data_IF_406647245046
#
_entry.id   IF_406647245046
#
_cell.length_a   1.000
_cell.length_b   1.000
_cell.length_c   1.000
_cell.angle_alpha   90.00
_cell.angle_beta   90.00
_cell.angle_gamma   90.00
#
_symmetry.space_group_name_H-M   'P 1'
#
loop_
_entity.id
_entity.type
_entity.pdbx_description
1 polymer ?
#
# COMPACT_ATOMS: atom_id res chain seq x y z
N UNK A 1 -7.34 7.62 4.24
CA UNK A 1 -6.86 7.67 5.23
C UNK A 1 -5.85 6.43 5.34
N UNK A 2 -4.95 6.24 6.41
CA UNK A 2 -3.76 5.21 6.30
C UNK A 2 -3.95 3.64 6.08
N UNK A 3 -4.08 2.54 5.21
CA UNK A 3 -4.08 1.32 4.61
C UNK A 3 -3.86 0.54 5.94
N UNK A 4 -4.88 0.16 6.21
CA UNK A 4 -4.96 -1.28 7.31
C UNK A 4 -3.80 -2.10 7.38
N UNK A 5 -2.80 -1.98 8.61
CA UNK A 5 -1.98 -3.84 8.38
C UNK A 5 -0.95 -3.31 7.27
N UNK A 6 -0.35 -1.95 6.85
CA UNK A 6 0.73 -1.57 6.31
C UNK A 6 2.00 -1.95 7.16
N UNK A 7 2.86 -2.55 6.85
CA UNK A 7 4.33 -2.77 7.72
C UNK A 7 4.58 -0.72 7.95
N UNK A 8 5.44 -0.30 8.64
CA UNK A 8 5.71 0.58 9.58
C UNK A 8 6.95 0.73 10.42
N UNK A 9 7.59 1.29 10.31
CA UNK A 9 9.21 1.49 11.35
C UNK A 9 8.65 2.06 12.23
N UNK A 10 8.88 2.46 13.80
CA UNK A 10 8.53 2.97 14.94
C UNK A 10 10.09 3.14 15.94
N UNK A 11 9.74 4.32 16.24
CA UNK A 11 10.60 4.34 17.38
C UNK A 11 9.87 4.76 18.21
N UNK A 12 10.50 4.05 19.71
CA UNK A 12 9.96 4.06 20.92
C UNK A 12 10.10 5.20 21.77
N UNK A 13 9.58 5.82 22.19
CA UNK A 13 9.58 7.37 23.14
C UNK A 13 9.88 7.38 23.98
N UNK A 14 8.58 6.16 25.20
CA UNK A 14 8.19 6.33 25.83
C UNK A 14 7.64 5.00 26.59
N UNK A 15 7.91 3.90 27.56
CA UNK A 15 7.06 3.17 27.93
C UNK A 15 6.16 3.66 29.49
N UNK A 16 4.96 3.18 29.61
CA UNK A 16 4.36 3.27 30.74
C UNK A 16 4.61 2.43 31.33
N UNK A 17 5.37 2.26 32.56
CA UNK A 17 5.57 1.13 33.23
C UNK A 17 4.64 0.55 34.05
N UNK A 18 3.43 1.34 34.04
CA UNK A 18 2.63 0.77 34.90
C UNK A 18 1.36 -0.09 33.91
N UNK A 19 0.99 0.35 32.72
CA UNK A 19 0.72 -0.73 31.79
C UNK A 19 1.44 -1.56 31.04
N UNK A 20 2.82 -1.68 30.65
CA UNK A 20 3.74 -2.28 29.67
C UNK A 20 3.23 -1.56 28.16
N UNK A 21 2.59 -0.61 28.89
CA UNK A 21 2.41 -0.10 26.49
C UNK A 21 3.69 0.75 26.36
N UNK A 22 3.86 1.02 25.07
CA UNK A 22 4.69 1.72 24.31
C UNK A 22 3.92 3.05 23.70
N UNK A 23 4.81 4.45 23.99
CA UNK A 23 4.05 5.35 22.64
C UNK A 23 5.87 5.16 21.90
N UNK A 24 5.27 5.45 21.02
CA UNK A 24 6.16 5.61 19.97
C UNK A 24 5.77 6.38 18.49
N UNK A 25 6.62 7.30 17.75
CA UNK A 25 6.31 7.79 16.52
C UNK A 25 7.08 6.82 15.34
N UNK A 26 6.05 7.28 14.15
CA UNK A 26 7.03 6.89 12.79
C UNK A 26 8.87 7.42 13.04
N UNK A 27 9.44 6.62 12.14
CA UNK A 27 10.69 6.97 12.00
C UNK A 27 10.84 8.03 11.06
N UNK A 28 11.82 9.01 10.93
CA UNK A 28 12.01 9.71 10.05
C UNK A 28 11.72 9.01 8.57
N UNK A 29 12.96 7.89 8.44
CA UNK A 29 12.62 6.88 7.18
C UNK A 29 10.96 6.77 6.80
N UNK A 30 10.53 6.25 7.38
CA UNK A 30 8.99 6.43 7.61
C UNK A 30 8.24 7.47 7.13
N UNK A 31 8.63 8.43 7.85
CA UNK A 31 7.51 9.50 7.44
C UNK A 31 7.92 9.68 5.98
N UNK A 32 9.01 9.55 5.53
CA UNK A 32 9.61 10.53 3.63
C UNK A 32 8.85 9.52 3.15
N UNK A 33 8.73 7.76 3.12
CA UNK A 33 8.64 7.14 2.38
C UNK A 33 6.90 7.53 2.02
N UNK A 34 5.96 7.55 3.15
CA UNK A 34 4.66 7.83 3.31
C UNK A 34 4.77 9.16 2.47
N UNK A 35 4.99 10.09 2.40
CA UNK A 35 5.36 11.46 1.78
C UNK A 35 5.61 11.09 0.44
N UNK A 36 6.36 10.63 0.05
CA UNK A 36 7.32 10.23 -0.87
C UNK A 36 6.00 9.77 -2.14
N UNK A 37 5.26 8.68 -1.44
CA UNK A 37 3.80 8.11 -2.44
C UNK A 37 3.17 8.77 -2.54
N UNK A 38 3.02 9.82 -1.43
CA UNK A 38 1.54 10.69 -1.60
C UNK A 38 2.40 11.55 -3.19
N UNK A 39 3.17 12.44 -2.82
CA UNK A 39 4.03 13.44 -3.60
C UNK A 39 4.26 12.38 -4.83
N UNK A 40 4.19 11.30 -4.89
CA UNK A 40 4.55 10.72 -7.04
C UNK A 40 3.14 11.24 -8.02
N UNK A 41 3.81 11.30 -8.77
CA UNK A 41 2.96 11.71 -9.76
C UNK A 41 1.75 10.43 -10.65
N UNK A 42 1.76 9.34 -10.00
CA UNK A 42 1.26 7.62 -10.11
C UNK A 42 0.35 7.28 -8.64
N UNK A 43 -0.46 6.76 -8.80
CA UNK A 43 -1.06 5.95 -8.13
C UNK A 43 -0.34 4.34 -7.16
N UNK A 44 -0.77 3.96 -6.16
CA UNK A 44 -0.16 2.82 -5.31
C UNK A 44 -1.36 2.61 -4.73
N UNK A 45 -1.23 1.15 -5.30
CA UNK A 45 -2.50 0.12 -5.02
C UNK A 45 -2.11 -0.89 -3.47
N UNK A 46 -2.03 -0.59 -2.17
CA UNK A 46 -1.53 -1.43 -1.44
C UNK A 46 -2.17 -2.54 -1.06
N UNK A 47 -1.85 -3.94 -0.74
CA UNK A 47 -2.44 -5.06 -0.80
C UNK A 47 -1.51 -5.95 0.10
N UNK A 48 -2.79 -5.78 1.68
CA UNK A 48 -1.91 -6.76 2.59
C UNK A 48 -2.71 -7.99 2.59
N UNK A 49 -2.37 -9.44 3.60
CA UNK A 49 -2.75 -10.38 3.59
C UNK A 49 -3.02 -11.76 2.67
N UNK A 50 -2.19 -11.10 1.44
CA UNK A 50 -2.59 -12.00 0.03
C UNK A 50 -0.95 -12.13 -0.63
N UNK A 51 -0.78 -13.48 -0.73
CA UNK A 51 0.46 -13.67 -1.42
C UNK A 51 0.32 -13.24 -3.19
N UNK A 52 2.07 -13.12 -3.46
CA UNK A 52 2.44 -12.23 -4.40
C UNK A 52 1.61 -13.07 -5.58
N UNK A 53 1.90 -14.50 -5.83
CA UNK A 53 0.82 -15.05 -6.58
C UNK A 53 -0.53 -15.19 -6.86
N UNK A 54 -1.80 -15.04 -5.69
CA UNK A 54 -2.59 -14.54 -5.77
C UNK A 54 -3.34 -12.94 -6.04
N UNK A 55 -1.87 -12.06 -5.78
CA UNK A 55 -2.34 -10.74 -6.48
C UNK A 55 -1.83 -10.62 -7.86
N UNK A 56 -1.05 -11.48 -8.35
CA UNK A 56 -0.57 -11.90 -9.78
C UNK A 56 -1.80 -12.27 -10.75
N UNK A 57 -2.54 -13.49 -9.53
CA UNK A 57 -3.88 -13.89 -10.43
C UNK A 57 -4.81 -13.23 -10.71
N UNK A 58 -4.74 -12.31 -9.65
CA UNK A 58 -5.91 -11.27 -9.58
C UNK A 58 -5.84 -10.46 -11.07
N UNK A 59 -4.58 -9.79 -10.77
CA UNK A 59 -4.47 -8.77 -11.82
C UNK A 59 -4.47 -9.24 -12.87
N UNK A 60 -3.70 -10.44 -13.84
CA UNK A 60 -4.19 -11.05 -14.52
C UNK A 60 -5.67 -11.25 -15.00
N UNK A 61 -6.32 -11.98 -14.29
CA UNK A 61 -7.71 -12.60 -13.98
C UNK A 61 -8.76 -10.98 -14.76
N UNK A 62 -8.23 -9.69 -14.14
CA UNK A 62 -8.74 -8.75 -14.33
C UNK A 62 -8.00 -7.49 -16.13
N UNK A 63 -7.71 -8.43 -16.40
CA UNK A 63 -6.67 -7.82 -17.42
C UNK A 63 -6.19 -6.83 -17.29
N UNK A 64 -5.87 -6.27 -16.10
CA UNK A 64 -4.81 -4.89 -15.85
C UNK A 64 -3.19 -5.00 -15.98
N UNK A 65 -2.53 -5.92 -16.18
CA UNK A 65 -1.07 -6.22 -16.38
C UNK A 65 -0.56 -5.21 -17.12
N UNK A 66 -1.41 -4.31 -17.90
CA UNK A 66 -0.81 -3.42 -18.29
C UNK A 66 -1.12 -1.84 -18.12
N UNK A 67 -1.55 -1.93 -16.81
CA UNK A 67 -1.79 -0.88 -16.00
C UNK A 67 -0.96 -0.70 -14.67
N UNK A 68 -0.14 -1.78 -14.32
CA UNK A 68 0.80 -1.63 -13.45
C UNK A 68 2.29 -1.35 -13.73
N UNK A 69 3.34 -1.15 -13.16
CA UNK A 69 4.62 -0.51 -13.76
C UNK A 69 5.29 -1.33 -12.87
N UNK A 70 5.17 -1.76 -11.81
CA UNK A 70 5.57 -2.70 -10.69
C UNK A 70 4.65 -3.06 -9.82
N UNK A 71 5.31 -4.58 -8.91
CA UNK A 71 4.63 -5.16 -7.84
C UNK A 71 6.34 -4.70 -6.65
N UNK A 72 5.87 -4.01 -5.87
CA UNK A 72 6.74 -3.95 -4.88
C UNK A 72 6.19 -4.56 -3.83
N UNK A 73 7.22 -5.17 -3.07
CA UNK A 73 7.39 -5.76 -1.80
C UNK A 73 7.40 -5.22 -0.47
N UNK A 74 6.98 -4.83 0.48
CA UNK A 74 6.95 -4.32 1.31
C UNK A 74 7.01 -5.12 2.69
N UNK A 75 6.39 -6.74 2.27
CA UNK A 75 6.49 -7.60 3.18
C UNK A 75 5.94 -9.15 3.00
N UNK A 76 6.06 -10.37 3.45
CA UNK A 76 5.70 -11.63 3.11
C UNK A 76 4.37 -11.24 2.67
N UNK A 77 3.34 -10.85 2.44
CA UNK A 77 2.04 -11.06 2.16
C UNK A 77 1.84 -9.19 2.11
N UNK A 78 2.69 -7.98 2.19
CA UNK A 78 2.04 -6.97 1.93
C UNK A 78 3.32 -6.35 0.58
N UNK A 79 2.50 -5.92 -0.19
CA UNK A 79 2.81 -5.56 -1.49
C UNK A 79 2.20 -3.76 -1.77
N UNK A 80 3.14 -3.10 -2.80
CA UNK A 80 2.46 -1.77 -2.97
C UNK A 80 2.49 -2.04 -4.66
N UNK A 81 1.38 -2.16 -5.30
CA UNK A 81 1.29 -2.32 -6.88
C UNK A 81 1.76 -0.45 -7.20
N UNK A 82 2.41 -0.45 -7.82
CA UNK A 82 2.72 0.72 -8.61
C UNK A 82 2.43 0.90 -10.01
N UNK A 83 1.11 2.02 -9.91
CA UNK A 83 0.25 1.61 -11.05
C UNK A 83 1.33 2.71 -12.20
N UNK A 84 0.76 2.72 -13.49
CA UNK A 84 0.93 3.88 -14.23
C UNK A 84 0.41 5.12 -14.45
N UNK A 85 1.32 6.05 -14.89
CA UNK A 85 0.50 7.94 -14.45
C UNK A 85 -1.26 7.82 -14.94
N UNK A 86 -1.23 8.03 -15.99
CA UNK A 86 -2.37 7.32 -16.69
C UNK A 86 -3.37 6.44 -16.12
N UNK A 87 -3.16 5.39 -14.96
CA UNK A 87 -4.04 4.14 -14.41
C UNK A 87 -5.01 5.19 -13.41
N UNK A 88 -6.56 4.98 -13.01
CA UNK A 88 -6.84 4.87 -11.92
C UNK A 88 -6.62 3.73 -11.08
N UNK A 89 -5.55 4.67 -9.52
CA UNK A 89 -5.69 3.50 -8.49
C UNK A 89 -6.91 2.55 -8.22
N UNK A 90 -7.72 4.00 -7.10
CA UNK A 90 -9.21 3.70 -6.91
C UNK A 90 -10.40 2.66 -8.06
N UNK A 91 -10.37 2.67 -9.70
CA UNK A 91 -10.56 1.89 -10.15
C UNK A 91 -10.08 0.29 -10.00
N UNK A 92 -8.49 0.31 -9.93
CA UNK A 92 -8.43 -0.88 -9.57
C UNK A 92 -8.29 -1.43 -8.50
N UNK A 93 -8.65 -1.01 -7.03
CA UNK A 93 -9.08 -1.41 -6.25
C UNK A 93 -10.49 -2.33 -6.11
N UNK A 94 -11.35 -1.29 -7.18
CA UNK A 94 -12.98 -1.96 -7.65
C UNK A 94 -12.70 -3.16 -7.70
N UNK A 95 -11.94 -3.37 -9.40
CA UNK A 95 -12.05 -4.20 -10.27
C UNK A 95 -11.37 -5.97 -9.53
N UNK A 96 -9.77 -5.60 -8.61
CA UNK A 96 -8.81 -6.31 -8.35
C UNK A 96 -9.28 -6.66 -7.04
N UNK A 97 -9.94 -5.64 -5.98
CA UNK A 97 -10.64 -6.23 -4.56
C UNK A 97 -11.27 -7.34 -4.72
N UNK A 98 -12.24 -7.43 -4.80
CA UNK A 98 -13.20 -8.76 -5.00
C UNK A 98 -12.85 -10.08 -5.30
N UNK A 99 -11.87 -10.27 -5.69
CA UNK A 99 -11.20 -10.91 -6.27
C UNK A 99 -9.93 -12.13 -4.96
N UNK A 100 -9.43 -10.74 -4.17
CA UNK A 100 -8.77 -11.30 -2.88
C UNK A 100 -9.31 -10.99 -1.97
N UNK A 101 -8.85 -12.34 -0.65
CA UNK A 101 -9.33 -12.43 0.51
C UNK A 101 -8.41 -11.75 1.44
N UNK A 102 -7.83 -10.32 0.98
CA UNK A 102 -6.98 -9.48 2.02
C UNK A 102 -7.29 -8.23 2.02
N UNK A 103 -6.82 -7.20 2.23
CA UNK A 103 -6.79 -5.85 2.86
C UNK A 103 -6.50 -4.94 1.31
N UNK A 104 -7.26 -4.19 0.86
CA UNK A 104 -6.46 -3.95 -0.29
C UNK A 104 -7.04 -1.92 -0.01
N UNK A 105 -6.13 -1.21 -1.07
CA UNK A 105 -6.75 0.38 -0.87
C UNK A 105 -5.51 0.86 -1.30
N UNK A 106 -5.57 2.39 -1.64
CA UNK A 106 -4.79 3.16 -2.95
C UNK A 106 -4.46 4.34 -2.01
N UNK A 107 -3.22 4.93 -2.46
CA UNK A 107 -2.67 5.96 -2.11
C UNK A 107 -2.77 6.78 -3.20
N UNK A 108 -3.30 7.62 -3.57
CA UNK A 108 -3.47 8.39 -4.17
C UNK A 108 -2.47 9.94 -4.79
N UNK A 109 -1.60 9.27 -5.57
CA UNK A 109 -0.62 10.47 -6.32
C UNK A 109 -1.06 11.30 -6.85
N UNK A 110 -0.45 13.21 -6.59
CA UNK A 110 -0.76 14.10 -6.75
C UNK A 110 -0.87 14.07 -8.46
N UNK A 111 -0.36 13.43 -9.30
CA UNK A 111 -0.30 13.57 -10.70
C UNK A 111 -1.92 13.14 -11.33
N UNK A 112 -2.25 12.41 -10.24
CA UNK A 112 -3.93 11.47 -10.68
C UNK A 112 -4.92 12.34 -9.92
N UNK A 113 -4.97 13.64 -11.27
CA UNK A 113 -5.87 14.46 -11.58
C UNK A 113 -6.89 14.06 -12.24
N UNK A 114 -8.15 13.40 -11.22
CA UNK A 114 -9.45 12.91 -12.08
C UNK A 114 -9.36 13.96 -13.13
#
# INVERSE_FOLDING_TARGET
GIIPHLPMEVEVTEEDTQTGAFKGKPTKKQEDIWWNWRKAPFDRVIVNAVTRSQLKAAIKRTGHERDINKIERLGLMEHAVVCKEETDGPGLVTEIGPLLKGVIGVVVGVGSTK
#
